data_IF_592265952378
#
_entry.id   IF_592265952378
#
_cell.length_a   1.000
_cell.length_b   1.000
_cell.length_c   1.000
_cell.angle_alpha   90.00
_cell.angle_beta   90.00
_cell.angle_gamma   90.00
#
_symmetry.space_group_name_H-M   'P 1'
#
loop_
_entity.id
_entity.type
_entity.pdbx_description
1 polymer ?
#
# COMPACT_ATOMS: atom_id res chain seq x y z
N UNK A 1 -6.90 -21.44 14.96
CA UNK A 1 -7.47 -22.27 13.66
C UNK A 1 -6.52 -21.73 12.70
N UNK A 2 -5.59 -20.66 12.89
CA UNK A 2 -4.96 -20.42 11.40
C UNK A 2 -3.67 -21.63 10.91
N UNK A 3 -3.05 -22.03 11.87
CA UNK A 3 -2.09 -23.31 11.88
C UNK A 3 -2.21 -24.11 10.92
N UNK A 4 -3.13 -25.33 11.49
CA UNK A 4 -3.35 -26.23 10.48
C UNK A 4 -4.43 -26.08 9.06
N UNK A 5 -4.51 -25.33 9.20
CA UNK A 5 -4.76 -24.93 7.64
C UNK A 5 -3.21 -24.33 6.16
N UNK A 6 -2.36 -24.16 7.59
CA UNK A 6 -0.95 -23.46 6.82
C UNK A 6 -0.10 -25.06 6.38
N UNK A 7 -0.48 -25.99 7.78
CA UNK A 7 -0.07 -27.28 7.32
C UNK A 7 -0.63 -28.41 6.18
N UNK A 8 -1.85 -28.12 5.65
CA UNK A 8 -2.33 -28.68 4.76
C UNK A 8 -2.12 -28.15 3.79
N UNK A 9 -1.50 -26.98 3.13
CA UNK A 9 -1.49 -26.48 2.20
C UNK A 9 -0.18 -27.02 1.10
N UNK A 10 -0.68 -27.51 -0.04
CA UNK A 10 0.34 -28.02 -1.36
C UNK A 10 0.89 -27.26 -1.89
N UNK A 11 0.22 -25.86 -2.15
CA UNK A 11 0.72 -24.96 -3.36
C UNK A 11 1.50 -23.54 -2.42
N UNK A 12 2.52 -23.77 -3.17
CA UNK A 12 3.30 -22.39 -2.45
C UNK A 12 2.65 -21.00 -2.51
N UNK A 13 3.01 -20.12 -1.73
CA UNK A 13 1.91 -18.64 -1.76
C UNK A 13 2.38 -18.04 -2.68
N UNK A 14 1.83 -16.97 -3.07
CA UNK A 14 2.26 -16.69 -4.24
C UNK A 14 3.57 -15.47 -4.26
N UNK A 15 4.29 -15.38 -4.38
CA UNK A 15 5.96 -14.63 -4.40
C UNK A 15 5.89 -13.05 -3.54
N UNK A 16 4.33 -12.85 -3.73
CA UNK A 16 4.49 -11.33 -3.63
C UNK A 16 3.71 -11.02 -2.20
N UNK A 17 3.14 -12.16 -1.48
CA UNK A 17 2.97 -12.39 -0.42
C UNK A 17 4.14 -12.35 0.57
N UNK A 18 4.96 -12.88 0.20
CA UNK A 18 6.64 -12.87 1.47
C UNK A 18 6.60 -11.31 1.38
N UNK A 19 6.34 -10.35 0.91
CA UNK A 19 6.69 -9.32 0.73
C UNK A 19 5.46 -8.38 2.31
N UNK A 20 3.96 -9.49 2.36
CA UNK A 20 3.43 -9.21 3.82
C UNK A 20 3.89 -9.82 4.81
N UNK A 21 4.62 -11.19 4.71
CA UNK A 21 4.83 -11.65 6.18
C UNK A 21 6.57 -10.77 6.75
N UNK A 22 7.23 -10.27 5.25
CA UNK A 22 8.38 -9.62 5.74
C UNK A 22 7.90 -8.41 6.51
N UNK A 23 6.85 -7.58 6.25
CA UNK A 23 6.40 -6.53 6.97
C UNK A 23 5.85 -6.65 8.08
N UNK A 24 4.93 -7.54 8.56
CA UNK A 24 4.65 -8.30 9.95
C UNK A 24 6.10 -8.68 10.72
N UNK A 25 7.13 -9.04 9.79
CA UNK A 25 8.39 -9.58 10.61
C UNK A 25 8.76 -8.45 11.02
N UNK A 26 8.96 -7.40 10.36
CA UNK A 26 9.94 -6.10 10.32
C UNK A 26 9.22 -5.13 11.30
N UNK A 27 7.24 -4.86 11.85
CA UNK A 27 6.97 -4.71 12.59
C UNK A 27 6.63 -5.15 14.31
N UNK A 28 7.10 -6.41 14.02
CA UNK A 28 7.37 -7.26 15.48
C UNK A 28 9.20 -6.93 15.81
N UNK A 29 9.45 -7.15 15.00
CA UNK A 29 11.48 -6.84 15.03
C UNK A 29 11.55 -4.96 15.41
N UNK A 30 11.06 -4.66 15.05
CA UNK A 30 10.76 -3.24 14.96
C UNK A 30 10.29 -2.74 16.75
N UNK A 31 9.27 -3.03 17.04
CA UNK A 31 9.32 -3.20 18.10
C UNK A 31 10.05 -3.59 19.61
N UNK A 32 10.37 -4.96 19.17
CA UNK A 32 11.27 -5.48 20.03
C UNK A 32 12.31 -4.33 19.91
N UNK A 33 13.29 -3.95 19.27
CA UNK A 33 14.27 -2.91 19.13
C UNK A 33 14.14 -1.78 19.75
N UNK A 34 12.43 -1.28 19.60
CA UNK A 34 12.02 0.21 20.64
C UNK A 34 12.40 -0.62 21.71
N UNK A 35 12.08 -1.62 22.37
CA UNK A 35 11.61 -1.98 23.95
C UNK A 35 13.62 -2.04 24.22
N UNK A 36 14.28 -2.42 23.18
CA UNK A 36 15.53 -2.52 23.78
C UNK A 36 16.45 -1.65 23.87
N UNK A 37 15.76 -0.40 23.37
CA UNK A 37 16.98 1.22 23.44
C UNK A 37 17.00 1.69 21.91
N UNK A 38 16.95 0.94 20.89
CA UNK A 38 17.46 0.91 19.66
C UNK A 38 16.10 1.76 19.12
N UNK A 39 15.80 2.89 19.36
CA UNK A 39 14.44 3.78 19.13
C UNK A 39 14.13 4.20 17.92
N UNK A 40 15.47 4.55 17.19
CA UNK A 40 15.34 5.20 15.84
C UNK A 40 15.03 3.84 14.66
N UNK A 41 16.30 2.81 14.66
CA UNK A 41 15.95 2.17 14.00
C UNK A 41 14.44 0.77 14.64
N UNK A 42 14.44 0.88 15.39
CA UNK A 42 12.81 0.18 15.82
C UNK A 42 11.80 1.05 15.16
N UNK A 43 12.01 2.22 15.37
CA UNK A 43 10.48 3.04 14.91
C UNK A 43 10.86 3.46 13.45
N UNK A 44 11.74 2.95 12.53
CA UNK A 44 11.73 2.95 10.65
C UNK A 44 11.30 1.64 10.30
N UNK A 45 11.46 0.50 11.46
CA UNK A 45 11.26 -1.04 11.17
C UNK A 45 9.66 -0.99 11.74
N UNK A 46 9.58 -0.84 12.75
CA UNK A 46 7.78 -0.64 12.87
C UNK A 46 6.94 -0.22 12.08
N UNK A 47 7.55 1.58 11.67
CA UNK A 47 6.61 2.37 10.93
C UNK A 47 6.48 1.75 9.45
N UNK A 48 7.92 1.88 8.56
CA UNK A 48 7.93 1.86 7.36
C UNK A 48 7.84 -0.10 6.83
N UNK A 49 8.37 -0.63 7.91
CA UNK A 49 8.89 -1.90 7.75
C UNK A 49 7.72 -2.92 7.71
N UNK A 50 6.86 -2.16 8.66
CA UNK A 50 4.77 -2.27 8.72
C UNK A 50 3.69 -2.39 7.93
N UNK A 51 3.96 -1.20 7.34
CA UNK A 51 3.23 -0.60 6.38
C UNK A 51 3.66 -0.86 4.41
N UNK A 52 4.89 -1.10 4.73
CA UNK A 52 5.45 -1.32 2.69
C UNK A 52 4.88 -2.67 2.57
N UNK A 53 5.38 -3.32 3.74
CA UNK A 53 5.38 -4.65 2.82
C UNK A 53 4.18 -5.51 2.62
N UNK A 54 2.77 -5.05 3.23
CA UNK A 54 1.82 -5.15 3.10
C UNK A 54 1.34 -4.71 1.81
N UNK A 55 1.31 -3.08 1.90
CA UNK A 55 1.12 -1.76 0.23
C UNK A 55 1.79 -2.73 -0.50
N UNK A 56 3.37 -3.31 -1.02
CA UNK A 56 3.39 -3.47 -2.14
C UNK A 56 3.68 -5.47 -1.88
N UNK A 57 3.20 -6.14 -1.58
CA UNK A 57 2.71 -7.66 -1.84
C UNK A 57 1.08 -7.66 -2.21
N UNK A 58 0.65 -7.32 -0.91
CA UNK A 58 -1.05 -7.08 -1.12
C UNK A 58 -1.60 -6.18 -2.40
N UNK A 59 -0.81 -4.80 -2.56
CA UNK A 59 -1.47 -4.26 -3.92
C UNK A 59 -0.55 -5.09 -5.46
N UNK A 60 0.73 -5.86 -5.08
CA UNK A 60 1.13 -6.35 -6.37
C UNK A 60 0.37 -7.24 -7.28
N UNK A 61 -0.48 -7.56 -6.49
CA UNK A 61 -1.83 -8.79 -6.72
C UNK A 61 -2.75 -8.28 -7.08
N UNK A 62 -3.63 -7.28 -6.08
CA UNK A 62 -5.08 -6.38 -6.38
C UNK A 62 -5.33 -5.98 -7.39
N UNK A 63 -3.92 -4.76 -7.75
CA UNK A 63 -4.32 -3.71 -8.23
C UNK A 63 -4.40 -4.20 -10.06
N UNK A 64 -3.36 -5.12 -10.40
CA UNK A 64 -3.32 -5.94 -11.42
C UNK A 64 -4.97 -6.63 -12.36
N UNK A 65 -5.00 -7.18 -11.37
CA UNK A 65 -6.50 -8.28 -10.95
C UNK A 65 -7.59 -6.85 -11.16
N UNK A 66 -7.61 -6.13 -10.52
CA UNK A 66 -8.62 -5.11 -10.67
C UNK A 66 -8.57 -4.24 -11.31
N UNK A 67 -7.35 -4.01 -12.16
CA UNK A 67 -7.64 -3.06 -13.24
C UNK A 67 -7.80 -3.91 -14.77
N UNK A 68 -8.01 -5.35 -14.32
CA UNK A 68 -8.43 -6.00 -15.68
C UNK A 68 -7.23 -6.50 -16.53
N UNK A 69 -5.96 -6.19 -15.99
CA UNK A 69 -4.77 -6.53 -16.71
C UNK A 69 -4.78 -8.24 -16.22
N UNK A 70 -3.59 -8.33 -17.24
CA UNK A 70 -3.37 -10.03 -16.67
C UNK A 70 -2.27 -10.11 -15.39
N UNK A 71 -3.05 -10.38 -14.34
CA UNK A 71 -1.95 -10.83 -13.07
C UNK A 71 -0.65 -11.27 -13.62
N UNK A 72 0.49 -10.42 -13.17
CA UNK A 72 2.19 -10.71 -13.98
C UNK A 72 2.35 -12.14 -13.52
N UNK A 73 2.58 -12.63 -14.32
CA UNK A 73 3.26 -14.24 -14.01
C UNK A 73 4.10 -14.14 -12.99
N UNK A 74 4.47 -13.40 -12.29
CA UNK A 74 5.12 -13.50 -10.98
C UNK A 74 4.12 -14.02 -9.96
N UNK A 75 3.18 -13.84 -9.89
CA UNK A 75 2.08 -14.11 -9.20
C UNK A 75 1.44 -15.45 -9.48
N UNK A 76 2.58 -16.63 -8.88
CA UNK A 76 1.87 -17.89 -8.94
C UNK A 76 0.58 -18.10 -8.03
N UNK A 77 -0.64 -17.44 -8.69
CA UNK A 77 -1.95 -17.64 -8.30
C UNK A 77 -2.20 -18.86 -8.12
N UNK A 78 -2.93 -19.39 -6.91
CA UNK A 78 -3.75 -21.01 -6.59
C UNK A 78 -5.29 -20.46 -7.14
N UNK A 79 -5.53 -19.51 -7.92
CA UNK A 79 -7.10 -19.50 -8.17
C UNK A 79 -7.19 -19.47 -9.48
N UNK A 80 -7.44 -21.20 -10.11
CA UNK A 80 -8.16 -21.43 -11.12
C UNK A 80 -7.52 -21.54 -12.87
N UNK A 81 -6.50 -20.76 -13.07
CA UNK A 81 -5.68 -20.47 -14.68
C UNK A 81 -4.56 -20.43 -14.16
N UNK A 82 -3.93 -21.67 -14.16
CA UNK A 82 -2.83 -22.23 -14.25
C UNK A 82 -2.08 -22.14 -13.03
N UNK A 83 -2.57 -23.31 -12.03
CA UNK A 83 -1.60 -23.51 -10.98
C UNK A 83 -0.37 -24.15 -12.18
N UNK A 84 0.47 -23.12 -12.12
CA UNK A 84 1.86 -23.71 -12.46
C UNK A 84 3.08 -24.04 -11.13
N UNK A 85 2.64 -25.45 -11.37
CA UNK A 85 3.58 -26.25 -10.26
C UNK A 85 5.14 -26.05 -10.12
N UNK A 86 5.66 -25.25 -11.15
CA UNK A 86 7.15 -24.42 -10.63
C UNK A 86 6.95 -23.09 -10.99
N UNK A 87 6.51 -22.37 -9.99
CA UNK A 87 6.84 -21.25 -9.60
C UNK A 87 8.06 -20.88 -9.41
N UNK A 88 8.66 -20.30 -10.50
CA UNK A 88 10.69 -20.68 -10.42
C UNK A 88 11.45 -19.89 -9.37
N UNK A 89 11.94 -20.34 -9.07
CA UNK A 89 13.23 -20.25 -7.81
C UNK A 89 13.63 -18.94 -7.81
N UNK A 90 14.11 -18.58 -8.90
CA UNK A 90 14.61 -17.27 -9.51
C UNK A 90 13.76 -15.96 -8.69
N UNK A 91 11.99 -16.35 -8.88
CA UNK A 91 11.52 -15.16 -8.72
C UNK A 91 11.24 -15.00 -7.06
N UNK A 92 11.43 -16.28 -6.70
CA UNK A 92 11.44 -16.18 -4.96
C UNK A 92 11.95 -15.45 -4.75
N UNK A 93 13.28 -15.66 -5.38
CA UNK A 93 14.80 -15.13 -4.90
C UNK A 93 15.04 -13.75 -5.07
N UNK A 94 14.02 -13.77 -6.59
CA UNK A 94 14.18 -12.00 -6.63
C UNK A 94 13.52 -11.36 -5.63
N UNK A 95 12.02 -11.91 -5.37
CA UNK A 95 11.40 -11.22 -3.98
C UNK A 95 12.32 -10.79 -2.62
N UNK A 96 12.93 -12.07 -2.53
CA UNK A 96 13.29 -12.13 -1.38
C UNK A 96 14.93 -11.25 -1.59
N UNK A 97 15.25 -10.75 -2.29
CA UNK A 97 16.61 -9.90 -2.72
C UNK A 97 16.05 -8.34 -2.60
N UNK A 98 14.71 -8.29 -2.86
CA UNK A 98 13.88 -6.89 -2.91
C UNK A 98 13.32 -6.42 -1.26
N UNK A 99 13.61 -7.88 -0.82
CA UNK A 99 13.23 -7.48 1.01
C UNK A 99 14.14 -7.14 1.22
N UNK A 100 15.31 -7.99 1.55
CA UNK A 100 16.81 -7.74 1.94
C UNK A 100 17.09 -6.17 1.46
N UNK A 101 16.92 -5.72 0.38
CA UNK A 101 17.64 -4.07 -0.28
C UNK A 101 16.81 -2.83 0.74
N UNK A 102 15.39 -3.36 1.04
CA UNK A 102 14.38 -2.65 1.38
C UNK A 102 14.88 -2.64 2.88
N UNK A 103 15.30 -3.61 3.51
CA UNK A 103 15.55 -3.97 5.12
C UNK A 103 16.97 -3.01 5.70
N UNK A 104 17.81 -3.30 4.25
CA UNK A 104 19.35 -2.62 4.49
C UNK A 104 18.73 -0.75 3.98
N UNK A 105 18.11 -0.57 3.29
CA UNK A 105 17.87 0.87 3.37
C UNK A 105 17.45 1.55 4.59
N UNK A 106 16.49 0.38 5.58
CA UNK A 106 16.15 1.60 6.79
C UNK A 106 17.68 1.49 8.18
N UNK A 107 18.94 0.12 7.88
CA UNK A 107 19.58 -0.02 8.55
C UNK A 107 20.64 1.33 7.91
N UNK A 108 20.77 1.72 6.84
CA UNK A 108 21.80 2.68 6.24
C UNK A 108 20.98 3.89 6.58
N UNK A 109 19.89 4.11 6.57
CA UNK A 109 19.14 5.11 7.15
C UNK A 109 19.00 5.51 9.02
N UNK A 110 19.56 4.43 9.44
CA UNK A 110 19.47 4.50 10.73
C UNK A 110 21.10 4.77 11.32
N UNK A 111 22.32 4.41 10.54
CA UNK A 111 23.49 4.67 10.37
C UNK A 111 23.84 6.20 9.96
N UNK A 112 22.56 6.53 9.79
CA UNK A 112 22.51 8.35 8.87
C UNK A 112 23.51 8.79 7.56
N UNK A 113 23.11 7.75 6.84
CA UNK A 113 23.80 7.73 5.20
C UNK A 113 22.18 7.97 4.82
N UNK A 114 21.75 9.24 5.11
CA UNK A 114 19.78 9.28 5.02
C UNK A 114 19.56 9.37 2.93
N UNK A 115 20.55 10.28 2.45
CA UNK A 115 20.42 9.94 0.56
C UNK A 115 20.41 8.40 0.10
N UNK A 116 21.77 7.75 0.12
CA UNK A 116 21.81 6.31 -0.27
C UNK A 116 20.59 5.10 0.18
N UNK A 117 20.01 5.57 1.54
CA UNK A 117 18.90 4.98 1.84
C UNK A 117 17.63 4.95 1.25
N UNK A 118 17.10 6.48 0.99
CA UNK A 118 16.13 7.18 0.49
C UNK A 118 16.15 6.76 -1.31
N UNK A 119 17.46 6.78 -1.73
CA UNK A 119 17.43 6.06 -3.19
C UNK A 119 17.53 4.78 -3.34
N UNK A 120 18.05 3.91 -2.28
CA UNK A 120 17.91 1.95 -2.51
C UNK A 120 16.30 2.11 -2.60
N UNK A 121 15.54 2.69 -1.58
CA UNK A 121 14.29 2.99 -1.38
C UNK A 121 13.26 2.84 -2.47
N UNK A 122 13.29 4.52 -2.99
CA UNK A 122 12.77 4.80 -4.19
C UNK A 122 12.93 3.78 -5.13
N UNK A 123 14.06 3.18 -5.51
CA UNK A 123 14.20 2.42 -6.59
C UNK A 123 13.49 0.98 -6.48
N UNK A 124 13.86 0.37 -5.48
CA UNK A 124 12.96 -0.96 -5.25
C UNK A 124 11.26 -0.52 -5.47
N UNK A 125 11.02 0.64 -4.84
CA UNK A 125 9.12 0.63 -4.81
C UNK A 125 9.05 1.10 -6.50
N UNK A 126 9.77 1.84 -6.88
CA UNK A 126 9.95 1.68 -8.75
C UNK A 126 9.63 0.83 -9.06
N UNK A 127 11.11 -0.63 -9.20
CA UNK A 127 10.93 -1.55 -9.71
C UNK A 127 9.79 -1.82 -9.53
N UNK A 128 9.07 -2.48 -8.46
CA UNK A 128 8.66 -3.21 -8.06
C UNK A 128 6.79 -2.46 -8.37
N UNK A 129 6.52 -1.48 -8.74
CA UNK A 129 5.63 -0.59 -9.34
C UNK A 129 5.30 -0.91 -10.68
N UNK A 130 6.76 -0.75 -11.29
CA UNK A 130 6.92 -0.67 -12.88
C UNK A 130 6.75 -1.95 -13.30
N UNK A 131 7.30 -3.26 -13.05
CA UNK A 131 7.48 -4.10 -13.01
C UNK A 131 6.14 -5.34 -12.29
N UNK A 132 5.87 -5.21 -10.81
CA UNK A 132 4.66 -6.10 -10.58
C UNK A 132 3.55 -5.23 -10.76
N UNK A 133 3.15 -3.99 -10.77
CA UNK A 133 1.71 -3.31 -10.69
C UNK A 133 1.23 -3.17 -11.84
N UNK A 134 2.60 -2.89 -13.58
CA UNK A 134 2.39 -2.28 -14.70
C UNK A 134 1.61 -0.97 -14.66
N UNK A 135 2.12 -0.31 -13.53
CA UNK A 135 1.61 1.37 -13.66
C UNK A 135 1.46 1.63 -15.12
N UNK A 136 2.20 1.84 -15.91
CA UNK A 136 2.41 2.04 -17.35
C UNK A 136 1.51 1.68 -18.37
N UNK A 137 0.59 0.46 -17.96
CA UNK A 137 -0.53 0.16 -18.85
C UNK A 137 -2.14 0.38 -18.56
N UNK A 138 -2.52 1.34 -19.74
CA UNK A 138 -3.97 1.70 -19.48
C UNK A 138 -4.71 0.84 -18.88
N UNK A 139 -6.12 1.61 -17.78
CA UNK A 139 -6.36 0.15 -17.09
C UNK A 139 -7.69 -0.35 -18.21
N UNK A 140 -7.95 -1.30 -18.65
CA UNK A 140 -8.50 -2.00 -19.27
C UNK A 140 -9.68 -1.79 -18.88
N UNK A 141 -10.51 -1.85 -17.24
CA UNK A 141 -11.66 -1.75 -16.68
C UNK A 141 -11.41 -0.22 -16.18
N UNK A 142 -11.84 0.98 -17.03
CA UNK A 142 -12.15 2.60 -16.39
C UNK A 142 -13.26 2.86 -14.90
N UNK A 143 -13.35 1.50 -14.25
CA UNK A 143 -14.16 1.80 -13.05
C UNK A 143 -13.36 3.43 -11.98
N UNK A 144 -14.00 3.62 -10.85
CA UNK A 144 -14.02 4.65 -9.66
C UNK A 144 -13.13 4.30 -9.00
N UNK A 145 -13.13 2.89 -9.19
CA UNK A 145 -12.42 2.06 -8.21
C UNK A 145 -10.64 1.80 -9.00
N UNK A 146 -10.59 1.75 -10.01
CA UNK A 146 -9.21 1.08 -10.94
C UNK A 146 -8.89 2.40 -10.58
N UNK A 147 -9.29 4.14 -10.99
CA UNK A 147 -8.78 5.36 -10.77
C UNK A 147 -8.11 5.32 -9.51
N UNK A 148 -9.02 5.29 -7.79
CA UNK A 148 -8.21 5.22 -6.89
C UNK A 148 -6.93 4.60 -6.53
N UNK A 149 -7.28 2.86 -7.16
CA UNK A 149 -5.86 2.72 -6.94
C UNK A 149 -4.17 3.10 -7.44
N UNK A 150 -4.74 3.55 -9.20
CA UNK A 150 -4.14 4.01 -10.19
C UNK A 150 -3.49 5.06 -9.57
N UNK A 151 -4.12 6.21 -9.24
CA UNK A 151 -3.81 7.10 -7.91
C UNK A 151 -3.06 6.82 -6.56
N UNK A 152 -3.23 5.67 -6.40
CA UNK A 152 -2.38 5.80 -5.15
C UNK A 152 -0.95 5.00 -5.25
N UNK A 153 -0.93 4.59 -6.63
CA UNK A 153 0.20 3.98 -6.68
C UNK A 153 1.08 4.87 -7.45
N UNK A 154 0.79 5.93 -8.13
CA UNK A 154 1.06 7.64 -8.39
C UNK A 154 1.60 8.08 -6.86
N UNK A 155 1.10 8.46 -6.42
CA UNK A 155 0.72 8.93 -5.13
C UNK A 155 2.48 7.97 -3.90
N UNK A 156 2.37 6.86 -4.19
CA UNK A 156 3.50 5.87 -3.59
C UNK A 156 4.86 6.54 -4.42
N UNK A 157 5.18 6.72 -5.62
CA UNK A 157 6.00 7.47 -6.27
C UNK A 157 6.66 9.06 -5.64
N UNK A 158 5.40 9.44 -6.11
CA UNK A 158 5.81 11.08 -5.41
C UNK A 158 5.74 11.45 -4.06
N UNK A 159 5.70 10.33 -3.16
CA UNK A 159 6.35 10.19 -1.84
C UNK A 159 7.78 10.00 -1.51
N UNK A 160 8.25 9.05 -2.55
CA UNK A 160 9.48 8.16 -2.36
C UNK A 160 10.55 9.24 -3.23
N UNK A 161 10.22 9.44 -4.46
CA UNK A 161 11.03 10.34 -4.92
C UNK A 161 11.03 11.79 -4.57
N UNK A 162 10.64 12.71 -4.15
CA UNK A 162 11.09 14.01 -3.44
C UNK A 162 11.75 13.87 -2.33
N UNK A 163 11.36 12.28 -1.57
CA UNK A 163 12.51 12.19 -0.45
C UNK A 163 13.81 11.98 -0.69
N UNK A 164 14.25 11.90 -1.51
CA UNK A 164 15.85 11.23 -2.18
C UNK A 164 16.51 13.19 -1.97
N UNK A 165 15.82 14.02 -2.99
CA UNK A 165 16.21 15.25 -3.72
C UNK A 165 16.07 16.36 -2.26
N UNK A 166 15.29 16.17 -1.66
CA UNK A 166 15.04 16.70 0.12
C UNK A 166 14.73 16.30 1.33
N UNK A 167 15.92 15.58 2.09
CA UNK A 167 15.58 14.67 2.89
C UNK A 167 15.25 15.66 4.15
N UNK A 168 15.22 16.78 4.44
CA UNK A 168 15.10 17.51 5.13
C UNK A 168 13.14 17.63 5.50
N UNK A 169 12.62 17.80 4.24
CA UNK A 169 11.19 17.73 3.97
C UNK A 169 10.67 16.12 4.15
N UNK A 170 11.36 15.16 4.16
CA UNK A 170 10.70 13.20 4.22
C UNK A 170 9.78 13.60 5.12
N UNK A 171 9.70 13.74 6.44
CA UNK A 171 8.38 13.51 7.25
C UNK A 171 6.96 14.46 6.72
N UNK A 172 7.46 15.34 5.85
CA UNK A 172 5.72 16.05 4.99
C UNK A 172 5.92 15.15 3.86
N UNK A 173 6.96 14.64 2.88
CA UNK A 173 6.44 13.46 2.00
C UNK A 173 6.35 12.07 2.23
N UNK A 174 6.33 11.84 3.80
CA UNK A 174 5.71 10.56 4.30
C UNK A 174 3.94 10.65 4.74
N UNK A 175 3.63 11.71 4.64
CA UNK A 175 1.98 12.45 4.18
C UNK A 175 1.78 12.22 3.22
N UNK A 176 2.03 12.09 2.14
CA UNK A 176 1.65 11.68 1.21
C UNK A 176 1.60 10.17 0.80
N UNK A 177 2.60 9.71 1.06
CA UNK A 177 2.75 7.96 1.38
C UNK A 177 1.28 8.21 2.15
N UNK A 178 1.43 7.89 3.60
CA UNK A 178 0.35 7.76 4.03
C UNK A 178 -1.28 7.97 3.37
N UNK A 179 -1.50 9.36 3.31
CA UNK A 179 -2.91 9.49 3.16
C UNK A 179 -3.06 9.08 1.77
N UNK A 180 -2.26 9.82 0.45
CA UNK A 180 -2.49 9.55 -0.85
C UNK A 180 -2.14 7.79 -1.32
N UNK A 181 -0.88 7.42 -0.54
CA UNK A 181 -1.18 5.37 -1.02
C UNK A 181 -1.96 4.63 -0.06
N UNK A 182 -1.55 5.16 0.99
CA UNK A 182 -2.42 3.55 2.60
C UNK A 182 -3.51 3.81 2.15
N UNK A 183 -4.43 4.85 2.63
CA UNK A 183 -5.17 5.21 3.21
C UNK A 183 -6.43 4.79 1.74
N UNK A 184 -5.74 5.34 0.63
CA UNK A 184 -6.68 5.36 -0.90
C UNK A 184 -6.76 3.61 -1.27
N UNK A 185 -5.54 3.25 -1.15
CA UNK A 185 -5.60 1.73 -1.46
C UNK A 185 -6.23 0.71 -0.13
N UNK A 186 -6.07 1.19 0.81
CA UNK A 186 -7.07 0.79 2.08
C UNK A 186 -8.48 0.54 1.35
N UNK A 187 -9.09 2.22 1.34
CA UNK A 187 -10.44 2.39 1.09
C UNK A 187 -10.55 1.49 -0.67
N UNK A 188 -9.71 1.20 -1.47
CA UNK A 188 -10.15 0.46 -2.63
C UNK A 188 -10.19 -1.34 -2.46
N UNK A 189 -9.21 -1.63 -1.34
CA UNK A 189 -9.25 -2.73 -1.34
C UNK A 189 -10.41 -3.16 -0.58
N UNK A 190 -10.36 -2.58 0.50
CA UNK A 190 -11.65 -3.12 1.33
C UNK A 190 -12.93 -2.64 0.66
N UNK A 191 -13.37 -1.80 -0.29
CA UNK A 191 -14.43 -1.68 -0.80
C UNK A 191 -14.59 -3.25 -1.75
N UNK A 192 -13.52 -3.56 -2.73
CA UNK A 192 -13.65 -4.76 -3.34
C UNK A 192 -13.90 -5.99 -2.52
N UNK A 193 -12.80 -6.51 -1.54
CA UNK A 193 -13.12 -7.29 -0.35
C UNK A 193 -14.75 -7.77 -0.25
N UNK A 194 -15.34 -6.45 0.04
CA UNK A 194 -16.55 -6.31 0.75
C UNK A 194 -17.96 -6.26 -0.58
N UNK A 195 -17.33 -5.80 -1.63
CA UNK A 195 -18.57 -6.21 -2.82
C UNK A 195 -18.33 -8.00 -3.18
N UNK A 196 -17.08 -8.44 -3.31
CA UNK A 196 -16.77 -9.55 -3.31
C UNK A 196 -17.63 -10.60 -2.76
N UNK A 197 -17.16 -10.25 -1.16
CA UNK A 197 -18.32 -11.37 -0.40
C UNK A 197 -19.78 -11.24 0.01
N UNK A 198 -20.12 -9.67 -0.87
CA UNK A 198 -21.81 -9.20 -0.34
C UNK A 198 -22.67 -10.20 -1.91
N UNK A 199 -21.59 -10.87 -2.49
CA UNK A 199 -22.26 -11.24 -3.78
C UNK A 199 -22.80 -10.17 -4.77
N UNK A 200 -22.23 -9.00 -4.80
CA UNK A 200 -22.56 -8.16 -5.39
C UNK A 200 -21.23 -7.71 -6.88
N UNK A 201 -21.73 -7.44 -8.24
CA UNK A 201 -21.13 -7.65 -9.36
C UNK A 201 -19.80 -6.46 -9.04
N UNK A 202 -19.27 -6.29 -10.36
CA UNK A 202 -18.71 -5.20 -10.40
C UNK A 202 -19.01 -3.97 -11.00
N UNK A 203 -20.76 -3.95 -11.37
CA UNK A 203 -21.46 -2.36 -11.63
C UNK A 203 -20.79 -1.74 -10.58
N UNK A 204 -21.29 -1.69 -9.63
CA UNK A 204 -21.88 -0.94 -8.29
C UNK A 204 -19.93 0.10 -8.03
N UNK A 205 -18.98 -0.85 -8.61
CA UNK A 205 -17.70 -0.14 -8.31
C UNK A 205 -17.14 0.79 -9.90
N UNK A 206 -17.75 0.66 -10.49
CA UNK A 206 -17.33 1.59 -11.46
C UNK A 206 -17.52 2.66 -11.81
N UNK A 207 -19.32 3.14 -11.52
CA UNK A 207 -19.94 4.41 -11.03
C UNK A 207 -20.24 5.34 -9.99
N UNK A 208 -19.65 4.80 -8.53
CA UNK A 208 -20.00 5.32 -7.46
C UNK A 208 -19.82 6.54 -7.51
N UNK A 209 -20.48 7.04 -7.35
CA UNK A 209 -20.23 8.49 -6.71
C UNK A 209 -19.73 8.65 -5.09
N UNK A 210 -20.08 7.86 -4.57
CA UNK A 210 -19.55 7.99 -2.97
C UNK A 210 -17.99 7.46 -3.08
N UNK A 211 -17.79 6.40 -4.18
CA UNK A 211 -16.02 6.49 -3.99
C UNK A 211 -15.41 7.37 -4.58
N UNK A 212 -16.45 8.40 -5.58
CA UNK A 212 -15.28 9.95 -6.22
C UNK A 212 -15.84 10.91 -4.87
N UNK A 213 -16.30 11.01 -4.17
CA UNK A 213 -16.24 11.89 -2.95
C UNK A 213 -15.12 11.28 -2.02
N UNK A 214 -14.92 9.59 -1.83
CA UNK A 214 -13.77 9.37 -0.72
C UNK A 214 -12.27 9.68 -1.35
N UNK A 215 -12.15 9.54 -2.55
CA UNK A 215 -11.74 10.38 -3.24
C UNK A 215 -10.98 11.07 -3.38
N UNK A 216 -11.97 12.68 -3.51
CA UNK A 216 -11.69 13.76 -3.39
C UNK A 216 -11.53 14.60 -1.77
N UNK A 217 -11.98 13.97 -0.72
CA UNK A 217 -12.02 14.36 0.26
C UNK A 217 -10.50 13.76 0.96
N UNK A 218 -10.31 12.63 0.44
CA UNK A 218 -8.33 12.47 0.74
C UNK A 218 -7.64 12.79 0.00
N UNK A 219 -8.03 13.57 -1.13
CA UNK A 219 -7.04 14.18 -1.64
C UNK A 219 -6.97 15.57 -0.88
N UNK A 220 -8.03 16.11 -0.74
CA UNK A 220 -8.06 17.34 0.03
C UNK A 220 -7.63 17.35 1.13
N UNK A 221 -7.86 16.16 2.05
CA UNK A 221 -7.07 16.01 3.43
C UNK A 221 -5.39 16.20 3.27
N UNK A 222 -5.33 15.33 2.27
CA UNK A 222 -3.86 15.24 1.70
C UNK A 222 -3.11 16.75 1.07
N UNK A 223 -3.80 17.12 0.60
CA UNK A 223 -3.31 18.60 0.12
C UNK A 223 -3.24 19.91 1.48
N UNK A 224 -4.44 19.66 2.18
CA UNK A 224 -4.29 20.56 3.08
C UNK A 224 -2.89 20.14 4.58
N UNK A 225 -2.58 18.53 4.44
CA UNK A 225 -1.52 18.38 5.58
C UNK A 225 -0.22 18.91 4.48
N UNK A 226 -0.19 18.70 3.17
CA UNK A 226 1.19 19.08 2.57
C UNK A 226 1.27 20.53 2.77
N UNK A 227 0.08 21.62 2.49
CA UNK A 227 -0.08 22.70 2.42
C UNK A 227 0.61 23.39 4.32
N UNK A 228 0.07 22.89 5.05
CA UNK A 228 0.19 23.22 6.52
C UNK A 228 1.56 23.98 7.27
N UNK A 229 2.61 23.22 6.76
CA UNK A 229 3.92 23.71 6.66
C UNK A 229 4.76 24.82 5.97
N UNK A 230 3.98 25.38 4.74
CA UNK A 230 4.02 26.41 4.33
C UNK A 230 3.26 27.64 4.44
N UNK A 231 2.08 27.27 5.45
CA UNK A 231 1.28 28.57 6.00
C UNK A 231 1.53 28.31 7.64
N UNK A 232 2.65 28.75 8.35
CA UNK A 232 2.95 28.40 10.11
C UNK A 232 2.08 28.87 10.86
N UNK A 233 1.39 30.03 10.42
CA UNK A 233 0.47 31.54 10.95
C UNK A 233 -1.20 30.28 11.38
N UNK A 234 -1.52 29.53 10.35
CA UNK A 234 -2.62 28.62 9.91
C UNK A 234 -2.85 27.34 10.47
N UNK A 235 -1.29 26.96 11.04
CA UNK A 235 -0.57 25.17 11.25
C UNK A 235 -1.56 24.41 11.53
N UNK A 236 -2.42 24.89 12.94
CA UNK A 236 -3.47 23.89 13.98
C UNK A 236 -4.40 24.05 12.95
N UNK A 237 -5.11 25.05 11.85
CA UNK A 237 -6.12 24.69 11.47
C UNK A 237 -5.95 24.03 10.35
N UNK A 238 -5.02 24.10 9.36
CA UNK A 238 -5.13 23.11 8.57
C UNK A 238 -5.11 21.83 8.79
N UNK A 239 -4.68 21.41 9.86
CA UNK A 239 -4.26 19.93 10.78
C UNK A 239 -5.81 19.45 10.67
N UNK A 240 -6.33 20.56 11.51
CA UNK A 240 -8.14 20.17 11.91
C UNK A 240 -8.82 20.12 10.61
N UNK A 241 -8.58 20.75 9.66
CA UNK A 241 -9.18 20.50 8.31
C UNK A 241 -9.18 19.04 7.50
N UNK A 242 -7.66 18.67 7.65
CA UNK A 242 -7.16 17.76 7.11
C UNK A 242 -7.52 16.57 7.79
N UNK A 243 -7.91 16.65 9.07
CA UNK A 243 -8.53 15.40 9.86
C UNK A 243 -10.27 15.60 9.32
N UNK A 244 -10.78 16.23 9.52
CA UNK A 244 -12.28 16.44 9.43
C UNK A 244 -11.98 15.79 7.78
N UNK A 245 -11.77 16.21 6.92
CA UNK A 245 -11.94 15.84 5.40
C UNK A 245 -11.60 13.96 5.22
N UNK A 246 -10.58 14.04 6.03
CA UNK A 246 -10.10 11.81 6.13
C UNK A 246 -11.35 11.30 6.86
N UNK A 247 -11.80 11.98 8.09
CA UNK A 247 -12.60 11.28 8.88
C UNK A 247 -13.94 11.44 7.75
N UNK A 248 -14.64 12.65 7.18
CA UNK A 248 -15.63 12.56 6.17
C UNK A 248 -15.73 11.34 5.07
N UNK A 249 -14.53 11.70 4.78
CA UNK A 249 -14.48 10.14 3.14
C UNK A 249 -14.56 9.25 4.10
N UNK A 250 -14.32 8.85 5.68
CA UNK A 250 -14.76 7.54 6.21
C UNK A 250 -15.92 7.58 6.15
N UNK A 251 -16.35 8.15 6.91
CA UNK A 251 -17.92 7.86 6.82
C UNK A 251 -18.64 7.94 5.69
N UNK A 252 -18.53 8.64 4.55
CA UNK A 252 -19.55 8.58 3.67
C UNK A 252 -19.00 7.41 2.74
N UNK A 253 -17.97 6.46 2.82
CA UNK A 253 -17.57 5.52 2.70
C UNK A 253 -18.40 4.41 3.93
N UNK A 254 -18.50 4.67 4.59
CA UNK A 254 -19.02 3.82 5.96
C UNK A 254 -20.70 3.44 5.22
N UNK A 255 -20.95 4.84 5.28
CA UNK A 255 -22.62 4.83 5.39
C UNK A 255 -23.20 4.42 3.92
N UNK A 256 -22.15 4.09 2.89
CA UNK A 256 -22.45 3.54 1.36
C UNK A 256 -22.61 2.17 1.06
N UNK A 257 -21.25 1.95 2.47
CA UNK A 257 -20.51 0.14 1.98
C UNK A 257 -21.37 -0.58 3.13
N UNK A 258 -21.53 -0.47 4.43
CA UNK A 258 -21.95 -1.06 5.06
C UNK A 258 -23.36 -1.84 5.10
N UNK A 259 -23.51 -1.55 4.23
CA UNK A 259 -24.99 -2.22 3.67
C UNK A 259 -24.86 -3.65 3.11
N UNK A 260 -23.30 -3.63 2.35
CA UNK A 260 -22.77 -4.94 1.61
C UNK A 260 -22.05 -5.43 2.67
N UNK A 261 -21.46 -5.21 3.81
CA UNK A 261 -21.21 -5.56 5.01
C UNK A 261 -22.24 -6.34 6.04
N UNK A 262 -23.42 -5.64 6.21
CA UNK A 262 -24.33 -6.55 6.89
C UNK A 262 -25.09 -7.49 5.98
N UNK A 263 -25.85 -7.45 4.83
CA UNK A 263 -26.33 -8.46 4.31
C UNK A 263 -26.04 -9.59 3.68
N UNK A 264 -24.20 -10.16 4.87
CA UNK A 264 -23.79 -11.68 4.62
C UNK A 264 -24.44 -12.35 6.26
N UNK A 265 -25.17 -11.97 6.81
CA UNK A 265 -25.96 -12.74 8.08
C UNK A 265 -27.68 -12.82 8.29
#
# INVERSE_FOLDING_TARGET
>A
FGGRLFLKRTNSPPPAFVFVGAGFLGLIIGLILMMWGESRLGALLFLYGGFLGPVLGIGSFLIPMILGNPVPANTCSSNGQAAGKNCPKRKLILSLGLILFLFVSFYLEAKGIIRSAYLLRASVVSFVLLKNFRILKKPTNSGMLAWILQISCWALLVGFWPSVLWPSLALHFNHIIFIGTVSLMIFGVITRVSLAHGGFGFEPEKKSRALMMVLIFLLAALLMRVMAPFFPQVYFSHLAYASIFWILAAFIWLARFIRCLLKNH
#
